data_IF_345578778554
#
_entry.id   IF_345578778554
#
_cell.length_a   1.000
_cell.length_b   1.000
_cell.length_c   1.000
_cell.angle_alpha   90.00
_cell.angle_beta   90.00
_cell.angle_gamma   90.00
#
_symmetry.space_group_name_H-M   'P 1'
#
loop_
_entity.id
_entity.type
_entity.pdbx_description
1 polymer ?
#
# COMPACT_ATOMS: atom_id res chain seq x y z
N UNK A 1 -40.98 -16.22 -35.16
CA UNK A 1 -39.48 -15.87 -36.34
C UNK A 1 -38.70 -14.84 -35.89
N UNK A 2 -38.02 -14.25 -34.34
CA UNK A 2 -36.90 -13.07 -34.61
C UNK A 2 -35.93 -13.58 -34.94
N UNK A 3 -35.23 -13.07 -35.74
CA UNK A 3 -33.76 -13.08 -36.03
C UNK A 3 -33.41 -12.30 -35.08
N UNK A 4 -32.05 -12.82 -34.44
CA UNK A 4 -31.08 -12.40 -33.70
C UNK A 4 -29.77 -11.70 -34.46
N UNK A 5 -29.73 -10.58 -34.33
CA UNK A 5 -28.47 -9.98 -35.06
C UNK A 5 -27.40 -9.66 -33.75
N UNK A 6 -26.36 -10.42 -34.73
CA UNK A 6 -24.53 -10.59 -33.81
C UNK A 6 -24.50 -8.71 -34.16
N UNK A 7 -23.63 -8.50 -32.95
CA UNK A 7 -23.32 -7.22 -33.44
C UNK A 7 -21.49 -7.95 -34.24
N UNK A 8 -21.42 -7.16 -34.30
CA UNK A 8 -19.42 -7.52 -35.30
C UNK A 8 -18.58 -7.16 -34.61
N UNK A 9 -17.63 -7.67 -33.85
CA UNK A 9 -16.56 -6.75 -33.51
C UNK A 9 -15.61 -5.97 -34.38
N UNK A 10 -15.98 -4.70 -33.79
CA UNK A 10 -15.24 -3.81 -34.36
C UNK A 10 -13.85 -3.91 -34.04
N UNK A 11 -13.36 -4.17 -35.63
CA UNK A 11 -11.62 -3.77 -35.53
C UNK A 11 -11.36 -2.79 -34.60
N UNK A 12 -10.28 -3.50 -33.39
CA UNK A 12 -9.49 -1.96 -33.02
C UNK A 12 -8.50 -1.32 -33.37
N UNK A 13 -8.77 -0.22 -33.65
CA UNK A 13 -8.14 0.61 -34.96
C UNK A 13 -7.46 1.89 -33.78
N UNK A 14 -5.98 1.79 -33.97
CA UNK A 14 -5.20 1.81 -33.36
C UNK A 14 -5.64 3.39 -33.07
N UNK A 15 -5.75 4.13 -31.95
CA UNK A 15 -6.19 5.33 -31.72
C UNK A 15 -4.97 6.26 -32.33
N UNK A 16 -5.12 6.81 -32.71
CA UNK A 16 -3.91 8.21 -33.76
C UNK A 16 -3.42 8.96 -32.04
N UNK A 17 -1.98 8.58 -32.60
CA UNK A 17 -1.32 8.95 -31.42
C UNK A 17 -1.24 10.69 -31.67
N UNK A 18 -1.82 11.02 -30.18
CA UNK A 18 -1.83 13.01 -30.20
C UNK A 18 -0.30 13.17 -29.97
N UNK A 19 0.36 13.84 -31.01
CA UNK A 19 1.62 14.04 -30.70
C UNK A 19 1.57 15.37 -29.86
N UNK A 20 2.73 14.97 -28.49
CA UNK A 20 2.98 16.14 -27.36
C UNK A 20 2.97 17.55 -28.24
N UNK A 21 2.49 18.20 -28.51
CA UNK A 21 2.48 19.67 -28.60
C UNK A 21 3.56 20.40 -28.00
N UNK A 22 5.00 20.33 -27.62
CA UNK A 22 5.68 21.29 -26.68
C UNK A 22 6.22 22.33 -27.76
N UNK A 23 5.65 23.34 -26.81
CA UNK A 23 6.22 24.94 -27.74
C UNK A 23 7.55 25.33 -26.99
N UNK A 24 8.23 24.96 -26.01
CA UNK A 24 9.32 25.63 -25.27
C UNK A 24 10.26 24.27 -24.92
N UNK A 25 11.43 24.43 -24.29
CA UNK A 25 12.02 24.06 -23.16
C UNK A 25 11.44 24.30 -21.88
N UNK A 26 11.19 22.95 -21.45
CA UNK A 26 10.81 22.78 -19.65
C UNK A 26 12.22 22.94 -18.55
N UNK A 27 12.05 23.71 -18.12
CA UNK A 27 12.96 23.48 -16.53
C UNK A 27 12.78 22.35 -15.93
N UNK A 28 13.80 21.51 -15.54
CA UNK A 28 13.33 20.00 -14.17
C UNK A 28 14.91 20.80 -13.60
N UNK A 29 15.27 19.84 -12.66
CA UNK A 29 15.81 19.77 -11.99
C UNK A 29 16.68 18.43 -11.44
N UNK A 30 17.75 17.93 -11.63
CA UNK A 30 18.90 17.36 -11.71
C UNK A 30 19.08 16.45 -9.96
N UNK A 31 19.43 15.14 -10.36
CA UNK A 31 19.34 14.17 -9.09
C UNK A 31 20.16 14.53 -7.84
N UNK A 32 21.00 15.49 -8.44
CA UNK A 32 22.36 17.13 -7.43
C UNK A 32 21.15 18.14 -7.23
N UNK A 33 20.13 17.98 -7.40
CA UNK A 33 19.29 19.85 -7.28
C UNK A 33 19.73 20.46 -7.81
N UNK A 34 20.62 20.36 -8.76
CA UNK A 34 20.98 21.56 -10.11
C UNK A 34 19.96 21.75 -10.82
N UNK A 35 19.54 23.23 -11.35
CA UNK A 35 18.47 23.66 -12.48
C UNK A 35 19.22 23.04 -13.66
N UNK A 36 18.22 22.46 -14.50
CA UNK A 36 19.05 21.67 -15.93
C UNK A 36 17.75 22.32 -16.65
N UNK A 37 17.70 21.99 -17.95
CA UNK A 37 17.18 23.03 -19.34
C UNK A 37 16.77 21.39 -20.26
N UNK A 38 15.51 21.10 -20.23
CA UNK A 38 14.95 20.37 -20.64
C UNK A 38 14.93 20.39 -22.29
N UNK A 39 15.25 19.95 -23.43
CA UNK A 39 14.69 20.50 -24.71
C UNK A 39 13.95 20.75 -25.41
N UNK A 40 13.21 20.93 -26.06
CA UNK A 40 11.88 21.00 -26.84
C UNK A 40 12.17 20.01 -27.46
N UNK A 41 13.39 19.50 -28.36
CA UNK A 41 13.45 18.63 -29.37
C UNK A 41 13.19 16.87 -28.63
N UNK A 42 14.17 17.16 -27.43
CA UNK A 42 14.29 15.63 -26.71
C UNK A 42 12.99 15.50 -25.91
N UNK A 43 12.09 16.75 -25.21
CA UNK A 43 10.96 16.08 -25.08
C UNK A 43 10.38 15.59 -26.21
N UNK A 44 9.98 16.33 -27.38
CA UNK A 44 9.67 15.47 -28.49
C UNK A 44 9.62 14.04 -28.97
N UNK A 45 11.42 13.92 -28.63
CA UNK A 45 12.03 12.60 -29.02
C UNK A 45 11.22 11.37 -27.79
N UNK A 46 10.78 12.14 -26.53
CA UNK A 46 10.28 10.68 -25.49
C UNK A 46 9.48 10.99 -26.09
N UNK A 47 8.21 11.30 -26.51
CA UNK A 47 6.77 11.61 -26.98
C UNK A 47 6.76 10.70 -27.95
N UNK A 48 7.43 10.45 -28.84
CA UNK A 48 7.40 9.93 -30.24
C UNK A 48 8.22 8.45 -29.67
N UNK A 49 9.06 8.09 -28.70
CA UNK A 49 9.99 6.71 -28.66
C UNK A 49 8.37 6.03 -27.70
N UNK A 50 7.50 6.93 -26.58
CA UNK A 50 6.81 6.18 -25.77
C UNK A 50 5.26 5.89 -26.76
N UNK A 51 4.72 4.80 -26.14
CA UNK A 51 3.30 4.68 -26.87
C UNK A 51 2.29 5.54 -26.00
N UNK A 52 1.99 5.40 -24.79
CA UNK A 52 1.29 6.46 -23.99
C UNK A 52 1.79 8.32 -23.93
N UNK A 53 1.00 8.68 -23.47
CA UNK A 53 1.39 10.07 -23.72
C UNK A 53 2.81 11.04 -22.75
N UNK A 54 3.09 12.48 -22.89
CA UNK A 54 3.92 12.93 -22.05
C UNK A 54 2.75 14.06 -22.05
N UNK A 55 2.50 14.34 -20.97
CA UNK A 55 2.25 14.98 -20.35
C UNK A 55 2.93 16.26 -19.00
N UNK A 56 2.66 17.54 -19.94
CA UNK A 56 3.26 18.40 -19.64
C UNK A 56 2.33 19.78 -19.05
N UNK A 57 3.17 20.58 -17.80
CA UNK A 57 2.28 21.41 -17.20
C UNK A 57 0.89 22.05 -17.63
N UNK A 58 1.11 22.45 -19.33
CA UNK A 58 0.01 23.24 -19.86
C UNK A 58 -1.12 22.11 -19.93
N UNK A 59 -0.87 21.14 -20.09
CA UNK A 59 -2.18 19.88 -20.16
C UNK A 59 -3.16 19.87 -19.40
N UNK A 60 -4.21 19.96 -20.21
CA UNK A 60 -5.72 19.69 -19.34
C UNK A 60 -5.66 18.59 -18.18
N UNK A 61 -5.28 17.79 -17.93
CA UNK A 61 -5.24 16.20 -17.30
C UNK A 61 -3.60 16.62 -16.68
N UNK A 62 -2.71 17.83 -16.43
CA UNK A 62 -1.79 17.38 -15.85
C UNK A 62 -2.07 17.30 -14.16
N UNK A 63 -3.23 18.00 -13.66
CA UNK A 63 -3.18 18.43 -12.50
C UNK A 63 -3.79 17.32 -11.85
N UNK A 64 -4.80 16.37 -12.55
CA UNK A 64 -5.03 15.57 -12.25
C UNK A 64 -4.32 13.84 -12.27
N UNK A 65 -3.12 14.08 -13.36
CA UNK A 65 -2.13 13.02 -13.35
C UNK A 65 -1.10 13.30 -12.36
N UNK A 66 -0.67 14.13 -11.76
CA UNK A 66 0.03 14.47 -10.66
C UNK A 66 -0.51 14.44 -9.74
N UNK A 67 -1.87 14.53 -9.40
CA UNK A 67 -2.60 14.17 -8.02
C UNK A 67 -2.32 13.05 -7.49
N UNK A 68 -1.53 13.13 -5.69
CA UNK A 68 -1.44 11.32 -5.30
C UNK A 68 -2.36 11.24 -4.27
N UNK A 69 -2.57 10.28 -3.20
CA UNK A 69 -3.47 9.91 -2.41
C UNK A 69 -3.54 10.92 -1.65
N UNK A 70 -2.11 11.12 -0.60
CA UNK A 70 -1.94 12.04 0.24
C UNK A 70 -2.18 13.39 0.19
N UNK A 71 -2.89 14.17 0.22
CA UNK A 71 -3.59 15.84 0.01
C UNK A 71 -2.70 16.71 0.53
N UNK A 72 -1.59 16.30 1.73
CA UNK A 72 -0.54 16.97 2.37
C UNK A 72 0.58 17.60 0.56
N UNK A 73 0.34 16.99 -0.25
CA UNK A 73 1.67 16.79 -1.08
C UNK A 73 1.27 17.69 -2.84
N UNK A 74 1.70 18.73 -3.01
CA UNK A 74 1.30 19.65 -4.01
C UNK A 74 2.16 19.58 -4.94
N UNK A 75 3.14 18.47 -5.10
CA UNK A 75 4.26 19.04 -6.20
C UNK A 75 3.73 18.62 -7.99
N UNK A 76 4.89 19.53 -8.54
CA UNK A 76 4.71 19.89 -9.77
C UNK A 76 5.32 19.05 -10.47
N UNK A 77 5.74 18.36 -11.01
CA UNK A 77 6.95 17.30 -11.81
C UNK A 77 6.71 18.47 -13.45
N UNK A 78 7.93 18.11 -14.04
CA UNK A 78 8.69 19.17 -15.19
C UNK A 78 7.99 18.33 -16.17
N UNK A 79 7.88 16.77 -16.36
CA UNK A 79 7.21 16.10 -17.20
C UNK A 79 6.56 14.63 -16.54
N UNK A 80 5.58 14.43 -16.86
CA UNK A 80 5.01 13.34 -16.32
C UNK A 80 5.11 12.36 -17.82
N UNK A 81 5.53 10.85 -17.80
CA UNK A 81 5.94 9.71 -18.68
C UNK A 81 4.72 9.00 -18.57
N UNK A 82 3.42 8.98 -18.75
CA UNK A 82 2.15 8.01 -18.84
C UNK A 82 2.90 6.81 -19.76
N UNK A 83 3.48 5.54 -18.67
CA UNK A 83 3.62 4.46 -19.58
C UNK A 83 2.40 3.50 -19.84
N UNK A 84 2.57 2.73 -21.26
CA UNK A 84 1.29 1.37 -21.41
C UNK A 84 2.28 0.08 -21.57
N UNK A 85 3.70 0.42 -21.10
CA UNK A 85 4.23 -0.87 -21.51
C UNK A 85 5.36 -0.83 -20.49
N UNK A 86 6.32 -1.53 -20.34
CA UNK A 86 8.02 -1.76 -19.64
C UNK A 86 8.46 -1.21 -20.61
N UNK A 87 8.43 -1.34 -22.06
CA UNK A 87 8.90 -0.72 -23.15
C UNK A 87 8.85 1.36 -22.73
N UNK A 88 8.04 1.49 -22.56
CA UNK A 88 7.92 2.98 -22.26
C UNK A 88 8.42 2.84 -20.99
N UNK A 89 8.55 2.05 -20.03
CA UNK A 89 9.08 2.43 -18.82
C UNK A 89 10.85 2.84 -19.33
N UNK A 90 10.83 1.82 -19.70
CA UNK A 90 12.67 1.74 -19.89
C UNK A 90 12.97 2.96 -20.59
N UNK A 91 12.27 3.23 -21.69
CA UNK A 91 12.60 4.58 -22.93
C UNK A 91 12.40 6.07 -21.72
N UNK A 92 11.23 6.16 -20.83
CA UNK A 92 11.52 6.70 -19.64
C UNK A 92 12.69 7.11 -18.55
N UNK A 93 12.93 5.92 -18.16
CA UNK A 93 14.38 5.09 -17.37
C UNK A 93 15.35 6.14 -18.09
N UNK A 94 15.34 5.56 -19.05
CA UNK A 94 17.38 6.05 -19.84
C UNK A 94 16.52 7.51 -19.91
N UNK A 95 15.86 8.34 -20.39
CA UNK A 95 15.47 9.71 -20.70
C UNK A 95 16.08 10.25 -19.53
N UNK A 96 15.75 9.86 -18.34
CA UNK A 96 15.93 10.46 -17.19
C UNK A 96 17.26 10.17 -17.06
N UNK A 97 17.55 9.44 -16.65
CA UNK A 97 19.38 8.82 -16.75
C UNK A 97 19.99 9.10 -17.80
N UNK A 98 20.08 9.36 -18.83
CA UNK A 98 21.28 10.50 -19.05
C UNK A 98 21.20 11.98 -19.23
N UNK A 99 19.96 12.62 -18.79
CA UNK A 99 20.04 13.93 -18.30
C UNK A 99 19.99 14.40 -16.49
N UNK A 100 20.81 13.06 -16.34
CA UNK A 100 20.78 12.97 -14.53
C UNK A 100 19.52 13.62 -13.84
N UNK A 101 18.33 13.56 -14.02
CA UNK A 101 17.06 13.92 -14.24
C UNK A 101 16.09 13.63 -12.64
N UNK A 102 16.33 14.43 -11.84
CA UNK A 102 15.38 13.59 -10.55
C UNK A 102 13.74 12.56 -11.27
N UNK A 103 13.56 11.81 -10.57
CA UNK A 103 12.69 11.17 -11.12
C UNK A 103 11.72 10.25 -9.71
N UNK A 104 10.70 10.23 -10.06
CA UNK A 104 9.22 9.84 -9.11
C UNK A 104 8.58 8.64 -9.78
N UNK A 105 8.27 7.82 -9.13
CA UNK A 105 7.60 6.52 -9.72
C UNK A 105 6.37 6.75 -9.20
N UNK A 106 5.37 6.86 -9.93
CA UNK A 106 3.91 6.94 -9.56
C UNK A 106 3.33 5.05 -10.09
N UNK A 107 3.06 4.56 -8.77
CA UNK A 107 2.22 3.42 -8.74
C UNK A 107 0.45 3.68 -8.92
N UNK A 108 0.36 3.08 -7.68
CA UNK A 108 -0.82 3.63 -7.36
C UNK A 108 -0.89 4.80 -6.84
N UNK A 109 0.17 5.52 -6.47
CA UNK A 109 -0.21 6.94 -5.79
C UNK A 109 -0.20 7.15 -4.30
N UNK A 110 0.10 5.98 -3.52
CA UNK A 110 -0.56 6.26 -1.99
C UNK A 110 0.83 6.37 -0.94
N UNK A 111 1.27 7.12 -1.49
CA UNK A 111 2.60 7.08 -0.74
C UNK A 111 2.13 8.04 0.30
N UNK A 112 2.41 7.61 1.85
CA UNK A 112 2.66 9.05 3.15
C UNK A 112 3.37 9.90 2.85
N UNK A 113 4.80 9.74 2.58
CA UNK A 113 5.71 10.51 2.38
C UNK A 113 5.55 11.51 0.72
N UNK A 114 4.66 11.10 -0.15
CA UNK A 114 4.60 11.88 -1.63
C UNK A 114 5.73 11.58 -2.38
N UNK A 115 6.61 10.88 -1.80
CA UNK A 115 7.71 9.79 -2.97
C UNK A 115 7.08 9.74 -4.16
N UNK A 116 5.96 9.71 -4.40
CA UNK A 116 5.26 9.16 -5.73
C UNK A 116 5.42 10.26 -7.06
N UNK A 117 5.46 11.19 -6.48
CA UNK A 117 5.72 12.12 -7.16
C UNK A 117 6.81 13.27 -6.51
N UNK A 118 7.60 14.22 -7.60
CA UNK A 118 8.83 14.92 -7.65
C UNK A 118 8.15 16.44 -8.03
N UNK A 119 9.25 17.06 -7.35
CA UNK A 119 8.74 18.90 -8.24
C UNK A 119 9.95 18.88 -9.35
N UNK A 120 9.40 19.38 -10.40
CA UNK A 120 10.71 20.00 -11.35
C UNK A 120 11.51 18.81 -12.36
N UNK A 121 11.12 17.63 -11.85
CA UNK A 121 11.45 16.30 -12.05
C UNK A 121 10.31 15.58 -13.32
N UNK A 122 10.63 14.17 -13.49
CA UNK A 122 9.77 13.49 -14.28
C UNK A 122 9.34 12.43 -13.42
N UNK A 123 8.24 12.24 -13.71
CA UNK A 123 6.97 11.12 -12.82
C UNK A 123 6.91 10.17 -14.08
N UNK A 124 7.38 9.28 -13.45
CA UNK A 124 7.04 7.94 -14.34
C UNK A 124 5.49 7.40 -13.94
N UNK A 125 4.65 7.59 -14.83
CA UNK A 125 3.47 7.14 -13.92
C UNK A 125 2.86 5.74 -15.15
N UNK A 126 2.54 4.65 -14.00
CA UNK A 126 2.23 3.21 -14.09
C UNK A 126 0.70 3.64 -14.01
N UNK A 127 -0.10 4.18 -13.90
CA UNK A 127 -1.27 4.29 -13.75
C UNK A 127 -2.38 3.38 -14.71
N UNK A 128 -1.35 3.07 -16.07
CA UNK A 128 -2.47 2.77 -16.87
C UNK A 128 -2.00 0.84 -17.08
N UNK A 129 -0.85 0.66 -16.78
CA UNK A 129 -0.10 -0.90 -16.41
C UNK A 129 -1.14 -1.21 -15.05
N UNK A 130 -2.23 -1.26 -15.10
CA UNK A 130 -3.28 -1.96 -13.80
C UNK A 130 -3.97 -3.34 -14.15
N UNK A 131 -3.26 -4.02 -15.11
CA UNK A 131 -4.22 -4.99 -15.73
C UNK A 131 -3.95 -6.21 -14.51
N UNK A 132 -4.93 -7.24 -14.12
CA UNK A 132 -4.72 -8.07 -13.40
C UNK A 132 -4.91 -9.38 -14.34
N UNK A 133 -4.43 -10.77 -14.22
CA UNK A 133 -4.67 -11.71 -14.95
C UNK A 133 -4.70 -12.73 -14.13
N UNK A 134 -5.68 -13.48 -13.77
CA UNK A 134 -5.66 -15.23 -13.07
C UNK A 134 -5.38 -15.95 -13.84
N UNK A 135 -4.40 -17.06 -13.26
CA UNK A 135 -4.45 -18.41 -14.02
C UNK A 135 -4.57 -19.08 -12.69
N UNK A 136 -5.96 -19.90 -12.81
CA UNK A 136 -6.56 -21.10 -12.38
C UNK A 136 -5.48 -22.07 -11.70
N UNK A 137 -5.30 -22.48 -13.04
CA UNK A 137 -4.23 -24.10 -13.18
C UNK A 137 -3.21 -24.32 -12.23
N UNK A 138 -2.31 -23.07 -12.08
CA UNK A 138 -1.41 -22.68 -11.18
C UNK A 138 -1.61 -21.90 -9.99
N UNK A 139 -3.06 -21.02 -9.68
CA UNK A 139 -3.37 -20.53 -8.53
C UNK A 139 -2.43 -19.39 -8.68
N UNK A 140 -2.10 -18.49 -9.45
CA UNK A 140 -1.22 -17.51 -10.02
C UNK A 140 -2.07 -16.22 -10.49
N UNK A 141 -1.46 -15.15 -9.39
CA UNK A 141 -2.15 -13.95 -10.41
C UNK A 141 -0.66 -12.98 -10.80
N UNK A 142 -1.05 -12.40 -12.31
CA UNK A 142 -0.13 -11.29 -12.64
C UNK A 142 -0.90 -10.00 -12.37
N UNK A 143 -0.92 -9.35 -11.74
CA UNK A 143 -0.74 -7.93 -11.47
C UNK A 143 0.10 -6.47 -11.90
N UNK A 144 -0.29 -5.82 -12.97
CA UNK A 144 0.80 -4.66 -13.31
C UNK A 144 1.00 -3.73 -12.37
N UNK A 145 2.39 -2.96 -12.32
CA UNK A 145 3.42 -2.22 -11.54
C UNK A 145 1.79 -1.19 -11.24
N UNK A 146 0.68 -0.25 -11.80
CA UNK A 146 0.08 0.46 -11.58
C UNK A 146 -1.22 0.07 -11.01
N UNK A 147 -1.93 -1.13 -10.98
CA UNK A 147 -2.45 -1.71 -10.38
C UNK A 147 -3.02 -1.06 -9.01
N UNK A 148 -4.33 -1.19 -8.52
CA UNK A 148 -4.26 -1.10 -7.36
C UNK A 148 -4.50 -2.27 -6.31
N UNK A 149 -4.74 -2.75 -4.92
CA UNK A 149 -5.20 -4.13 -4.39
C UNK A 149 -6.47 -4.12 -4.74
N UNK A 150 -7.60 -3.62 -4.51
CA UNK A 150 -8.84 -3.51 -5.27
C UNK A 150 -9.23 -4.55 -6.65
N UNK A 151 -8.42 -4.08 -7.19
CA UNK A 151 -8.31 -5.17 -8.84
C UNK A 151 -8.26 -6.08 -8.47
N UNK A 152 -6.78 -6.51 -7.83
CA UNK A 152 -6.05 -7.65 -7.73
C UNK A 152 -7.23 -8.72 -6.94
N UNK A 153 -8.03 -7.91 -5.68
CA UNK A 153 -8.99 -9.12 -4.83
C UNK A 153 -10.46 -8.61 -6.16
N UNK A 154 -10.50 -8.08 -6.69
CA UNK A 154 -11.75 -8.26 -7.70
C UNK A 154 -11.89 -9.48 -9.30
N UNK A 155 -10.24 -9.68 -9.14
CA UNK A 155 -9.92 -10.57 -10.12
C UNK A 155 -9.70 -12.05 -9.51
N UNK A 156 -8.83 -11.90 -8.47
CA UNK A 156 -8.66 -13.33 -7.79
C UNK A 156 -9.89 -13.89 -7.43
N UNK A 157 -11.13 -13.13 -6.68
CA UNK A 157 -12.46 -13.48 -5.84
C UNK A 157 -12.67 -14.07 -6.43
N UNK A 158 -13.44 -14.11 -7.77
CA UNK A 158 -14.70 -15.13 -8.65
C UNK A 158 -14.09 -17.06 -8.48
N UNK A 159 -12.98 -16.69 -8.59
CA UNK A 159 -12.31 -18.02 -8.68
C UNK A 159 -11.76 -18.73 -6.89
N UNK A 160 -12.24 -18.18 -5.80
CA UNK A 160 -12.59 -18.32 -4.70
C UNK A 160 -11.06 -18.37 -3.96
N UNK A 161 -9.86 -17.89 -4.71
CA UNK A 161 -8.72 -17.07 -4.55
C UNK A 161 -7.98 -16.02 -4.03
N UNK A 162 -7.35 -15.62 -3.11
CA UNK A 162 -6.96 -14.63 -2.49
C UNK A 162 -4.97 -14.57 -2.33
N UNK A 163 -4.57 -13.77 -2.35
CA UNK A 163 -3.30 -13.42 -1.93
C UNK A 163 -3.60 -12.26 -0.83
N UNK A 164 -2.18 -12.04 0.12
CA UNK A 164 -2.03 -11.08 1.30
C UNK A 164 -2.56 -10.00 0.68
N UNK A 165 -3.24 -8.98 0.14
CA UNK A 165 -4.02 -7.42 0.38
C UNK A 165 -3.61 -6.64 1.42
N UNK A 166 -3.50 -5.61 1.42
CA UNK A 166 -3.56 -4.65 2.43
C UNK A 166 -5.22 -3.79 3.16
N UNK A 167 -5.14 -3.27 3.41
CA UNK A 167 -6.58 -3.12 4.28
C UNK A 167 -6.85 -2.01 3.54
N UNK A 168 -6.61 -1.22 2.87
CA UNK A 168 -7.28 -0.60 1.95
C UNK A 168 -7.35 -0.58 0.52
N UNK A 169 -8.41 -0.54 -0.12
CA UNK A 169 -8.31 -1.50 -2.09
C UNK A 169 -8.11 -0.74 -2.63
N UNK A 170 -7.78 0.75 -2.42
CA UNK A 170 -7.12 1.76 -3.43
C UNK A 170 -5.83 1.99 -3.47
N UNK A 171 -4.80 1.42 -2.56
CA UNK A 171 -3.74 1.12 -2.38
C UNK A 171 -3.07 0.54 -3.29
N UNK A 172 -2.00 1.20 -3.64
CA UNK A 172 -1.08 0.58 -5.30
C UNK A 172 -0.16 -0.95 -4.82
N UNK A 173 -0.57 -1.82 -5.79
CA UNK A 173 0.43 -3.30 -5.42
C UNK A 173 1.87 -3.06 -5.60
N UNK A 174 2.22 -2.09 -6.62
CA UNK A 174 3.79 -1.64 -6.21
C UNK A 174 4.37 -1.55 -5.21
N UNK A 175 4.45 -0.65 -4.48
CA UNK A 175 4.77 0.16 -3.56
C UNK A 175 4.65 -0.58 -2.00
N UNK A 176 3.24 -1.06 -2.06
CA UNK A 176 3.03 -1.91 -1.02
C UNK A 176 3.88 -3.46 -1.03
N UNK A 177 3.59 -3.98 -2.30
CA UNK A 177 4.50 -5.23 -2.44
C UNK A 177 5.89 -5.01 -1.73
N UNK A 178 6.50 -3.89 -3.02
CA UNK A 178 8.08 -3.85 -2.74
C UNK A 178 8.58 -3.35 -0.96
N UNK A 179 7.57 -2.84 -0.07
CA UNK A 179 8.66 -2.66 1.10
C UNK A 179 8.06 -3.77 2.27
N UNK A 180 7.12 -4.93 1.12
CA UNK A 180 6.77 -6.12 2.12
C UNK A 180 5.07 -6.54 2.24
N UNK A 181 4.41 -5.64 2.66
CA UNK A 181 2.54 -5.85 2.41
C UNK A 181 2.33 -6.24 3.27
N UNK A 182 1.87 -5.64 4.10
CA UNK A 182 0.57 -6.25 5.26
C UNK A 182 -0.59 -6.28 5.32
N UNK A 183 -1.27 -7.20 5.40
CA UNK A 183 -2.98 -7.65 5.13
C UNK A 183 -3.12 -8.37 6.11
N UNK A 184 -4.28 -8.24 5.93
CA UNK A 184 -5.03 -8.83 7.08
C UNK A 184 -5.24 -10.65 7.13
N UNK A 185 -4.63 -11.20 5.93
CA UNK A 185 -4.52 -12.51 5.71
C UNK A 185 -2.78 -12.88 6.10
N UNK A 186 -1.81 -11.63 6.28
CA UNK A 186 -0.07 -12.42 6.64
C UNK A 186 0.02 -13.20 7.88
N UNK A 187 -0.75 -13.28 8.94
CA UNK A 187 -0.51 -14.63 9.94
C UNK A 187 -0.64 -15.86 9.24
N UNK A 188 -1.39 -15.82 8.37
CA UNK A 188 -1.94 -16.75 7.29
C UNK A 188 -0.86 -17.72 6.50
N UNK A 189 -0.48 -16.37 5.40
CA UNK A 189 -0.16 -16.47 4.24
C UNK A 189 1.25 -15.86 4.23
N UNK A 190 1.91 -15.10 5.17
CA UNK A 190 2.64 -14.63 5.23
C UNK A 190 2.16 -12.68 4.59
N UNK A 191 3.54 -12.10 4.37
CA UNK A 191 3.35 -11.12 3.93
C UNK A 191 2.93 -10.63 2.03
N UNK A 192 2.84 -9.90 1.61
CA UNK A 192 2.87 -9.63 0.25
C UNK A 192 4.04 -10.32 -0.75
N UNK A 193 5.08 -9.57 -0.07
CA UNK A 193 6.25 -10.41 -0.51
C UNK A 193 6.93 -11.95 -0.36
N UNK A 194 6.11 -12.49 0.59
CA UNK A 194 6.44 -14.07 0.70
C UNK A 194 5.64 -14.52 -0.36
N UNK A 195 4.24 -14.27 -0.98
CA UNK A 195 3.25 -14.66 -1.64
C UNK A 195 4.03 -14.54 -3.49
N UNK A 196 5.03 -13.28 -2.95
CA UNK A 196 5.62 -12.92 -4.78
C UNK A 196 6.38 -14.43 -5.31
N UNK A 197 6.00 -14.26 -6.59
CA UNK A 197 6.44 -15.94 -7.20
C UNK A 197 7.97 -15.12 -8.50
N UNK A 198 7.61 -14.00 -8.84
CA UNK A 198 8.36 -13.73 -9.99
C UNK A 198 8.02 -11.62 -9.95
N UNK A 199 8.80 -10.82 -10.91
CA UNK A 199 8.82 -9.34 -11.18
C UNK A 199 9.37 -9.24 -11.98
N UNK A 200 8.68 -8.98 -13.17
CA UNK A 200 9.22 -7.73 -14.21
C UNK A 200 9.61 -6.21 -14.17
N UNK A 201 10.89 -5.87 -14.22
CA UNK A 201 11.48 -5.09 -13.02
C UNK A 201 12.31 -4.25 -14.43
N UNK A 202 12.30 -3.02 -14.63
CA UNK A 202 13.38 -1.74 -15.30
C UNK A 202 14.42 -1.49 -14.45
N UNK A 203 15.43 -1.53 -14.58
CA UNK A 203 16.55 -1.22 -14.21
C UNK A 203 16.90 0.08 -14.37
N UNK A 204 17.64 0.26 -13.76
CA UNK A 204 18.25 1.79 -13.91
C UNK A 204 19.29 1.85 -15.15
N UNK A 205 19.64 1.07 -15.70
CA UNK A 205 20.23 0.65 -17.08
C UNK A 205 19.14 1.08 -18.26
N UNK A 206 18.06 1.11 -18.02
CA UNK A 206 16.79 0.75 -18.97
C UNK A 206 16.68 -0.59 -19.38
N UNK A 207 17.57 -1.54 -18.56
CA UNK A 207 17.29 -2.62 -18.97
C UNK A 207 15.38 -3.50 -18.43
N UNK A 208 14.94 -4.08 -18.89
CA UNK A 208 13.70 -5.21 -18.50
C UNK A 208 14.52 -6.38 -18.18
N UNK A 209 14.14 -6.65 -16.91
CA UNK A 209 14.77 -8.06 -16.06
C UNK A 209 13.49 -8.57 -15.49
N UNK A 210 13.92 -10.27 -15.40
CA UNK A 210 12.78 -10.85 -14.76
C UNK A 210 13.48 -10.74 -13.21
N UNK A 211 13.04 -10.86 -12.32
CA UNK A 211 13.52 -11.30 -11.10
C UNK A 211 12.36 -12.37 -10.37
N UNK A 212 13.44 -13.54 -10.56
CA UNK A 212 12.66 -14.85 -9.50
C UNK A 212 13.66 -15.91 -8.93
N UNK A 213 13.30 -16.72 -7.82
CA UNK A 213 14.09 -17.72 -7.44
C UNK A 213 15.54 -18.24 -8.42
N UNK A 214 15.34 -18.41 -9.66
CA UNK A 214 15.82 -18.70 -10.51
C UNK A 214 16.53 -17.94 -11.77
N UNK A 215 15.94 -16.77 -11.42
CA UNK A 215 16.61 -15.19 -12.42
C UNK A 215 16.72 -14.11 -11.60
N UNK A 216 17.84 -13.80 -11.50
CA UNK A 216 18.21 -12.42 -11.17
C UNK A 216 18.09 -12.32 -9.39
N UNK A 217 18.24 -13.56 -7.86
CA UNK A 217 17.75 -14.25 -7.21
C UNK A 217 18.32 -13.05 -6.67
N UNK A 218 19.33 -12.21 -6.16
CA UNK A 218 19.80 -11.02 -5.81
C UNK A 218 18.86 -10.09 -6.02
N UNK A 219 18.27 -9.58 -7.14
CA UNK A 219 17.66 -8.43 -7.26
C UNK A 219 16.18 -8.91 -7.05
N UNK A 220 16.04 -10.25 -6.67
CA UNK A 220 14.59 -10.81 -6.18
C UNK A 220 14.63 -10.53 -4.80
N UNK A 221 15.62 -10.96 -4.35
CA UNK A 221 15.54 -10.83 -2.75
C UNK A 221 15.28 -9.40 -2.45
N UNK A 222 16.04 -8.01 -3.26
CA UNK A 222 16.03 -6.85 -3.10
C UNK A 222 14.45 -5.97 -2.72
N UNK A 223 14.14 -6.77 -4.18
CA UNK A 223 12.36 -6.56 -4.27
C UNK A 223 11.87 -6.60 -3.30
N UNK A 224 11.73 -8.04 -2.64
CA UNK A 224 11.31 -8.12 -1.34
C UNK A 224 11.21 -7.29 -0.37
N UNK A 225 11.33 -6.72 -0.38
CA UNK A 225 11.03 -5.63 1.20
C UNK A 225 12.19 -4.53 1.57
N UNK A 226 12.92 -4.45 0.24
CA UNK A 226 13.99 -3.21 0.10
C UNK A 226 13.50 -1.79 -0.37
N UNK A 227 12.23 -1.72 -1.07
CA UNK A 227 11.21 -0.99 -1.14
C UNK A 227 11.81 -0.67 -3.22
N UNK A 228 11.65 0.35 -3.46
CA UNK A 228 11.26 0.99 -4.48
C UNK A 228 13.13 1.08 -5.47
N UNK A 229 14.05 0.99 -4.90
CA UNK A 229 15.17 1.17 -4.95
C UNK A 229 15.71 0.59 -6.45
N UNK A 230 15.24 -0.48 -6.49
CA UNK A 230 16.39 -1.29 -7.14
C UNK A 230 15.76 -1.18 -8.74
N UNK A 231 14.58 -0.53 -8.89
CA UNK A 231 14.08 -0.19 -10.28
C UNK A 231 12.39 0.11 -10.14
N UNK A 232 12.33 -0.18 -11.58
CA UNK A 232 10.42 0.44 -11.82
C UNK A 232 9.92 -0.89 -12.80
N UNK A 233 8.79 -1.60 -11.13
CA UNK A 233 8.52 -3.07 -11.14
C UNK A 233 6.91 -2.62 -12.21
N UNK A 234 7.11 -3.15 -13.28
CA UNK A 234 6.09 -3.24 -14.13
C UNK A 234 4.98 -4.59 -14.21
N UNK A 235 5.34 -5.42 -13.88
CA UNK A 235 4.33 -6.98 -13.51
C UNK A 235 4.99 -7.50 -11.99
N UNK A 236 4.11 -7.62 -11.36
CA UNK A 236 3.96 -8.89 -10.01
C UNK A 236 3.46 -9.97 -10.71
N UNK A 237 3.83 -11.02 -10.05
CA UNK A 237 3.35 -12.52 -10.20
C UNK A 237 3.30 -13.10 -9.10
N UNK A 238 1.88 -13.28 -8.11
CA UNK A 238 1.55 -13.69 -6.79
C UNK A 238 1.26 -15.00 -6.92
N UNK A 239 1.93 -16.26 -6.13
CA UNK A 239 0.85 -16.87 -5.43
C UNK A 239 -0.39 -16.66 -4.82
N UNK A 240 -1.84 -17.57 -5.48
CA UNK A 240 -2.77 -17.20 -5.08
C UNK A 240 -2.94 -18.50 -4.13
N UNK A 241 -4.27 -18.41 -2.97
CA UNK A 241 -4.19 -19.53 -1.47
C UNK A 241 -5.81 -19.88 -2.02
N UNK A 242 -6.66 -21.13 -1.94
CA UNK A 242 -7.86 -21.18 -1.68
C UNK A 242 -8.55 -20.77 -0.96
N UNK A 243 -9.45 -19.75 -0.51
CA UNK A 243 -10.17 -19.17 0.43
C UNK A 243 -11.59 -19.11 0.51
N UNK A 244 -11.96 -19.76 1.76
CA UNK A 244 -13.66 -19.95 2.15
C UNK A 244 -14.19 -18.07 1.63
N UNK A 245 -15.31 -17.82 1.63
CA UNK A 245 -16.04 -16.73 0.81
C UNK A 245 -16.01 -15.71 2.11
N UNK A 246 -16.17 -16.33 3.70
CA UNK A 246 -16.84 -15.71 4.32
C UNK A 246 -16.42 -15.63 5.67
N UNK A 247 -15.82 -14.21 6.27
CA UNK A 247 -14.52 -14.67 7.35
C UNK A 247 -15.69 -13.95 8.61
N UNK A 248 -15.24 -14.41 9.42
CA UNK A 248 -15.48 -13.22 11.05
C UNK A 248 -14.58 -12.38 11.04
N UNK A 249 -15.56 -10.85 11.06
CA UNK A 249 -14.75 -9.68 11.06
C UNK A 249 -15.67 -8.58 11.54
N UNK A 250 -14.82 -7.16 12.03
CA UNK A 250 -15.81 -6.69 13.04
C UNK A 250 -14.85 -5.82 13.76
N UNK A 251 -15.14 -4.84 14.52
CA UNK A 251 -14.97 -4.65 15.84
C UNK A 251 -15.65 -4.47 17.06
N UNK A 252 -14.67 -5.48 17.84
CA UNK A 252 -15.07 -4.90 19.57
C UNK A 252 -14.20 -4.03 20.16
N UNK A 253 -16.02 -2.65 20.67
CA UNK A 253 -15.78 -1.58 20.94
C UNK A 253 -15.50 -1.42 22.69
N UNK A 254 -14.79 -0.37 23.25
CA UNK A 254 -14.65 -0.07 24.81
C UNK A 254 -14.88 1.45 24.97
N UNK A 255 -15.67 1.79 25.77
CA UNK A 255 -14.68 3.48 26.39
C UNK A 255 -13.57 3.48 27.07
N UNK A 256 -12.67 4.69 25.95
CA UNK A 256 -11.52 4.46 26.61
C UNK A 256 -11.03 4.77 28.35
N UNK A 257 -11.75 5.12 29.11
CA UNK A 257 -11.19 4.34 30.12
C UNK A 257 -11.08 2.97 30.54
N UNK A 258 -11.23 1.92 30.00
CA UNK A 258 -11.03 0.67 29.71
C UNK A 258 -10.22 0.37 28.94
N UNK A 259 -8.91 1.06 28.27
CA UNK A 259 -8.35 1.02 27.48
C UNK A 259 -6.91 0.24 28.00
N UNK A 260 -6.94 0.48 29.50
CA UNK A 260 -5.73 0.26 30.16
C UNK A 260 -5.74 -1.83 30.41
N UNK A 261 -7.28 -2.45 30.67
CA UNK A 261 -7.62 -3.95 30.73
C UNK A 261 -7.37 -4.51 29.02
N UNK A 262 -8.15 -3.22 27.78
CA UNK A 262 -7.92 -3.93 26.75
C UNK A 262 -6.72 -4.20 26.19
N UNK A 263 -5.67 -3.29 26.56
CA UNK A 263 -4.48 -3.37 25.99
C UNK A 263 -3.49 -4.53 26.44
N UNK A 264 -3.59 -4.75 28.47
CA UNK A 264 -3.60 -5.95 28.82
C UNK A 264 -3.58 -7.05 28.42
N UNK A 265 -5.13 -7.47 28.13
CA UNK A 265 -5.74 -8.14 27.84
C UNK A 265 -4.79 -8.60 26.31
N UNK A 266 -4.46 -7.62 25.52
CA UNK A 266 -3.73 -8.19 24.28
C UNK A 266 -2.34 -8.31 24.60
N UNK A 267 -2.28 -7.94 25.53
CA UNK A 267 -0.49 -8.45 25.64
C UNK A 267 -0.08 -9.62 25.93
N UNK A 268 -1.38 -10.24 26.26
CA UNK A 268 -1.26 -11.48 27.28
C UNK A 268 -1.85 -12.38 26.26
N UNK A 269 -2.62 -12.19 25.44
CA UNK A 269 -2.99 -12.91 24.38
C UNK A 269 -2.82 -13.31 22.96
N UNK A 270 -2.12 -12.13 22.80
CA UNK A 270 -1.46 -11.83 21.60
C UNK A 270 -0.44 -13.31 20.78
N UNK A 271 0.01 -13.20 21.77
CA UNK A 271 1.02 -14.45 20.87
C UNK A 271 0.31 -16.15 21.23
N UNK A 272 -1.30 -15.96 21.89
CA UNK A 272 -1.45 -17.83 21.43
C UNK A 272 -2.29 -17.34 20.40
N UNK A 273 -2.82 -16.35 20.15
CA UNK A 273 -3.33 -16.84 18.67
C UNK A 273 -3.39 -17.35 17.38
N UNK A 274 -4.34 -18.31 16.86
CA UNK A 274 -4.01 -18.75 15.96
C UNK A 274 -3.80 -17.97 14.63
N UNK A 275 -3.18 -18.56 13.66
CA UNK A 275 -2.80 -18.47 12.10
C UNK A 275 -3.79 -17.47 11.60
N UNK A 276 -4.74 -18.12 11.63
CA UNK A 276 -6.52 -17.69 11.33
C UNK A 276 -6.37 -15.88 11.80
N UNK A 277 -6.08 -15.67 12.84
CA UNK A 277 -6.59 -14.85 14.12
C UNK A 277 -5.74 -13.45 13.57
N UNK A 278 -6.66 -12.21 12.78
CA UNK A 278 -5.57 -11.41 12.58
C UNK A 278 -6.69 -10.01 13.66
N UNK A 279 -5.86 -9.63 14.85
CA UNK A 279 -6.85 -8.99 15.75
C UNK A 279 -5.48 -8.14 16.24
N UNK A 280 -6.21 -6.86 16.26
CA UNK A 280 -5.14 -5.41 17.02
C UNK A 280 -5.59 -4.47 17.43
N UNK A 281 -4.91 -3.77 18.66
CA UNK A 281 -6.07 -2.63 19.21
C UNK A 281 -5.75 -1.35 18.38
N UNK A 282 -7.20 -0.86 18.38
CA UNK A 282 -6.81 0.39 17.79
C UNK A 282 -7.17 1.53 19.09
N UNK A 283 -6.79 2.95 18.76
CA UNK A 283 -7.86 3.85 19.52
C UNK A 283 -8.10 4.96 18.68
N UNK A 284 -9.09 5.08 18.99
CA UNK A 284 -9.98 6.59 17.87
C UNK A 284 -10.91 7.21 18.17
N UNK A 285 -10.59 8.73 17.81
CA UNK A 285 -12.25 9.57 18.55
C UNK A 285 -13.29 9.44 17.23
N UNK A 286 -14.54 9.14 17.66
CA UNK A 286 -15.34 9.07 17.25
C UNK A 286 -16.06 10.15 16.49
N UNK A 287 -16.84 10.26 14.98
CA UNK A 287 -17.21 11.71 14.87
C UNK A 287 -18.28 12.19 15.35
N UNK A 288 -19.19 12.05 16.51
CA UNK A 288 -19.55 12.59 17.36
C UNK A 288 -18.35 13.12 19.17
N UNK A 289 -17.33 12.73 18.78
CA UNK A 289 -16.34 13.08 19.46
C UNK A 289 -15.90 12.26 20.99
N UNK A 290 -16.20 11.06 21.04
CA UNK A 290 -15.98 9.87 21.84
C UNK A 290 -14.82 9.05 21.37
N UNK A 291 -14.14 9.30 22.47
CA UNK A 291 -12.99 8.64 22.82
C UNK A 291 -13.20 6.94 22.95
N UNK A 292 -12.34 5.82 22.26
CA UNK A 292 -12.68 4.71 22.12
C UNK A 292 -10.91 4.14 22.36
N UNK A 293 -11.41 3.00 22.84
CA UNK A 293 -10.24 1.95 22.09
C UNK A 293 -11.49 0.35 21.31
N UNK A 294 -10.74 0.05 20.83
CA UNK A 294 -11.54 -1.29 19.71
C UNK A 294 -10.38 -2.10 19.13
N UNK A 295 -10.99 -3.65 19.24
CA UNK A 295 -10.19 -4.37 19.15
C UNK A 295 -10.24 -4.77 17.68
N UNK A 296 -10.07 -4.52 16.27
CA UNK A 296 -10.18 -4.47 14.67
C UNK A 296 -9.79 -6.39 14.75
N UNK A 297 -10.53 -7.25 14.43
CA UNK A 297 -10.77 -8.96 14.51
C UNK A 297 -10.87 -8.86 13.18
N UNK A 298 -9.98 -9.95 12.45
CA UNK A 298 -10.37 -10.50 11.24
C UNK A 298 -10.07 -12.13 11.51
N UNK A 299 -11.20 -13.02 11.80
CA UNK A 299 -10.57 -14.26 11.54
C UNK A 299 -11.20 -15.07 10.30
N UNK A 300 -10.28 -16.00 10.00
CA UNK A 300 -10.19 -16.44 8.25
C UNK A 300 -9.75 -18.14 8.36
N UNK A 301 -11.05 -18.81 9.53
CA UNK A 301 -11.07 -20.10 8.92
C UNK A 301 -12.79 -20.52 9.98
N UNK A 302 -12.22 -21.60 10.43
CA UNK A 302 -13.86 -22.33 10.64
C UNK A 302 -14.29 -20.91 11.23
N UNK A 303 -15.64 -20.97 11.28
CA UNK A 303 -16.02 -19.57 12.11
C UNK A 303 -16.35 -20.05 13.60
N UNK A 304 -16.71 -21.09 13.91
CA UNK A 304 -17.07 -21.95 15.18
C UNK A 304 -15.95 -22.06 15.81
N UNK A 305 -14.57 -22.19 15.51
CA UNK A 305 -13.45 -22.02 16.14
C UNK A 305 -13.09 -20.36 16.63
N UNK A 306 -13.52 -19.72 15.50
CA UNK A 306 -13.22 -18.25 15.64
C UNK A 306 -14.38 -17.40 16.59
N UNK A 307 -15.40 -18.23 17.03
CA UNK A 307 -16.60 -17.57 17.93
C UNK A 307 -15.46 -17.62 19.20
N UNK A 308 -15.22 -19.44 19.38
CA UNK A 308 -14.39 -19.60 20.40
C UNK A 308 -13.27 -18.82 21.16
N UNK A 309 -12.47 -18.53 20.40
CA UNK A 309 -11.62 -17.65 20.19
C UNK A 309 -11.36 -16.70 20.92
N UNK A 310 -12.88 -15.96 20.21
CA UNK A 310 -13.14 -14.26 20.74
C UNK A 310 -13.60 -14.10 22.40
N UNK A 311 -14.36 -15.39 22.44
CA UNK A 311 -15.05 -15.87 23.82
C UNK A 311 -14.15 -14.91 24.94
N UNK A 312 -13.09 -14.91 25.22
CA UNK A 312 -12.29 -14.16 26.02
C UNK A 312 -11.95 -12.69 25.94
N UNK A 313 -12.23 -12.47 24.62
CA UNK A 313 -11.53 -11.17 24.56
C UNK A 313 -13.02 -9.94 24.96
N UNK A 314 -14.32 -11.01 24.46
CA UNK A 314 -15.73 -10.46 24.98
C UNK A 314 -15.89 -10.37 25.90
N UNK A 315 -15.05 -10.96 26.81
CA UNK A 315 -15.13 -10.24 28.62
C UNK A 315 -14.49 -9.49 28.81
N UNK A 316 -13.59 -8.53 28.31
CA UNK A 316 -12.79 -7.50 28.84
C UNK A 316 -13.68 -6.62 29.23
N UNK A 317 -13.43 -6.27 30.64
CA UNK A 317 -14.52 -4.71 30.77
C UNK A 317 -16.00 -5.01 30.16
N UNK A 318 -16.46 -3.87 29.70
CA UNK A 318 -17.57 -4.23 29.07
C UNK A 318 -17.98 -3.41 28.06
N UNK A 319 -17.63 -3.69 26.87
CA UNK A 319 -18.36 -3.55 25.71
C UNK A 319 -19.12 -2.65 25.31
N UNK A 320 -18.87 -1.72 24.74
CA UNK A 320 -20.18 -0.71 24.16
C UNK A 320 -21.05 -0.92 22.88
N UNK A 321 -19.82 -2.31 22.07
CA UNK A 321 -20.50 -2.67 20.85
C UNK A 321 -19.72 -3.63 20.47
N UNK A 322 -20.00 -5.09 19.69
CA UNK A 322 -19.65 -5.98 19.30
C UNK A 322 -20.14 -5.94 17.79
N UNK A 323 -19.34 -5.73 17.01
CA UNK A 323 -19.77 -5.47 15.36
C UNK A 323 -18.95 -6.84 14.75
N UNK A 324 -18.38 -7.91 15.31
CA UNK A 324 -18.25 -8.96 15.01
C UNK A 324 -19.08 -9.77 14.64
N UNK A 325 -19.13 -10.30 13.00
CA UNK A 325 -20.19 -10.78 12.27
C UNK A 325 -19.26 -11.66 11.08
N UNK A 326 -19.87 -12.41 10.99
CA UNK A 326 -19.41 -12.73 9.41
C UNK A 326 -20.07 -12.35 8.25
N UNK A 327 -19.10 -11.89 7.15
CA UNK A 327 -19.06 -11.42 6.51
C UNK A 327 -18.33 -11.64 5.03
N UNK A 328 -18.52 -11.18 4.09
CA UNK A 328 -18.62 -11.38 2.70
C UNK A 328 -16.51 -11.32 2.51
N UNK A 329 -15.77 -11.78 2.74
CA UNK A 329 -14.11 -11.00 2.87
C UNK A 329 -13.76 -10.12 1.46
N UNK A 330 -14.43 -9.39 0.58
CA UNK A 330 -14.47 -8.23 -0.44
C UNK A 330 -15.17 -7.21 0.45
N UNK A 331 -15.87 -7.26 1.62
CA UNK A 331 -16.87 -6.73 2.36
C UNK A 331 -15.66 -5.92 2.87
N UNK A 332 -15.28 -7.00 3.48
CA UNK A 332 -13.97 -6.80 4.85
C UNK A 332 -12.75 -6.17 4.10
N UNK A 333 -12.51 -6.31 2.85
CA UNK A 333 -11.36 -5.96 2.73
C UNK A 333 -11.45 -3.88 2.01
N UNK A 334 -12.79 -3.49 2.04
CA UNK A 334 -13.20 -2.36 1.70
C UNK A 334 -14.00 -1.59 2.69
N UNK A 335 -13.49 -2.29 3.63
CA UNK A 335 -14.24 -1.60 4.81
C UNK A 335 -13.40 -0.32 5.24
N UNK A 336 -11.90 -0.23 5.09
CA UNK A 336 -11.11 1.21 5.49
C UNK A 336 -11.14 2.42 4.64
N UNK A 337 -11.67 2.10 3.57
CA UNK A 337 -11.90 3.26 2.00
C UNK A 337 -12.32 4.13 2.16
N UNK A 338 -13.08 4.35 2.78
CA UNK A 338 -13.93 5.75 3.43
C UNK A 338 -12.74 6.22 4.42
N UNK A 339 -12.34 6.17 5.45
CA UNK A 339 -11.72 6.34 6.41
C UNK A 339 -10.06 6.90 5.26
N UNK A 340 -9.71 6.87 4.60
CA UNK A 340 -8.46 6.63 3.77
C UNK A 340 -8.84 7.58 2.64
N UNK A 341 -10.15 8.39 2.51
CA UNK A 341 -10.26 8.78 1.08
C UNK A 341 -8.87 9.65 0.16
N UNK A 342 -9.16 9.68 -0.87
CA UNK A 342 -8.14 10.89 -1.75
C UNK A 342 -8.48 12.00 -1.35
N UNK A 343 -7.57 12.78 -1.16
CA UNK A 343 -7.27 14.37 -0.96
C UNK A 343 -7.56 14.69 0.65
N UNK A 344 -7.48 13.86 1.55
CA UNK A 344 -7.02 13.81 2.96
C UNK A 344 -5.74 13.84 3.35
N UNK A 345 -5.31 15.02 3.68
CA UNK A 345 -4.29 15.38 4.46
C UNK A 345 -3.64 14.34 5.24
N UNK A 346 -2.89 13.72 5.66
CA UNK A 346 -2.36 12.86 6.46
C UNK A 346 -1.25 12.63 6.90
N UNK A 347 -0.62 12.25 8.19
CA UNK A 347 0.95 11.97 8.40
C UNK A 347 1.33 11.16 9.23
N UNK A 348 2.10 10.24 9.10
CA UNK A 348 2.02 9.00 9.75
C UNK A 348 3.64 8.96 10.52
N UNK A 349 3.50 7.97 11.46
CA UNK A 349 4.82 7.08 12.01
C UNK A 349 4.41 5.96 12.50
N UNK A 350 5.10 5.40 12.34
CA UNK A 350 5.22 3.52 12.64
C UNK A 350 6.37 2.92 13.44
N UNK A 351 6.07 2.00 13.91
CA UNK A 351 7.01 1.05 14.81
C UNK A 351 6.82 -0.23 14.86
N UNK A 352 8.03 -0.96 14.80
CA UNK A 352 7.63 -2.59 15.02
C UNK A 352 7.75 -2.80 16.35
N UNK A 353 6.71 -3.62 16.85
CA UNK A 353 6.90 -4.51 18.50
C UNK A 353 7.30 -5.29 18.70
N UNK A 354 8.57 -6.10 19.15
CA UNK A 354 8.68 -7.54 18.96
C UNK A 354 7.82 -8.11 20.07
N UNK A 355 7.54 -7.36 21.18
CA UNK A 355 7.04 -7.93 22.50
C UNK A 355 5.85 -6.60 23.31
N UNK A 356 4.98 -6.69 23.49
CA UNK A 356 4.43 -5.52 24.40
C UNK A 356 4.26 -5.71 25.72
N UNK A 357 4.65 -4.82 26.04
CA UNK A 357 5.60 -4.78 27.80
C UNK A 357 4.25 -3.79 27.94
N UNK A 358 4.39 -4.10 29.88
CA UNK A 358 4.00 -2.65 30.72
C UNK A 358 4.22 -1.28 30.12
N UNK A 359 5.39 -1.17 30.14
CA UNK A 359 5.97 0.03 29.77
C UNK A 359 5.54 0.29 28.50
N UNK A 360 4.85 0.01 26.96
CA UNK A 360 4.57 0.36 26.22
C UNK A 360 3.52 0.33 26.56
N UNK A 361 1.97 -0.09 27.12
CA UNK A 361 0.84 0.65 27.37
C UNK A 361 0.91 1.36 28.13
N UNK A 362 1.81 1.57 29.18
CA UNK A 362 2.19 2.98 29.94
C UNK A 362 2.21 4.25 29.03
N UNK A 363 3.18 3.95 28.18
CA UNK A 363 3.07 4.89 27.25
C UNK A 363 2.45 5.74 26.45
N UNK A 364 1.76 4.94 25.56
CA UNK A 364 0.82 4.13 24.72
C UNK A 364 -0.72 5.39 25.56
N UNK A 365 -1.00 5.03 26.73
CA UNK A 365 -1.74 5.79 27.63
C UNK A 365 -1.46 7.50 28.19
N UNK A 366 -0.03 7.26 28.33
CA UNK A 366 0.37 8.55 28.79
C UNK A 366 0.28 9.55 28.20
N UNK A 367 0.72 9.37 26.21
CA UNK A 367 0.63 9.89 25.48
C UNK A 367 -0.59 10.30 24.32
N UNK A 368 -1.87 9.63 25.29
CA UNK A 368 -3.50 9.51 24.75
C UNK A 368 -3.04 10.66 24.09
N UNK A 369 -3.31 11.70 22.89
CA UNK A 369 -4.11 12.83 22.16
C UNK A 369 -5.45 12.33 21.05
N UNK A 370 -6.91 12.80 21.50
CA UNK A 370 -7.98 12.47 20.76
C UNK A 370 -7.79 12.82 19.43
N UNK A 371 -6.74 13.74 19.24
CA UNK A 371 -6.49 14.05 17.59
C UNK A 371 -6.02 12.79 16.73
N UNK A 372 -5.35 11.63 17.56
CA UNK A 372 -4.47 10.89 17.34
C UNK A 372 -5.10 9.08 17.08
N UNK A 373 -5.01 8.88 15.96
CA UNK A 373 -5.71 7.77 15.42
C UNK A 373 -4.33 6.83 15.68
N UNK A 374 -4.59 5.42 16.24
CA UNK A 374 -3.22 4.57 16.42
C UNK A 374 -4.51 3.11 15.59
N UNK A 375 -3.49 2.80 14.28
CA UNK A 375 -3.59 2.16 13.86
C UNK A 375 -2.84 0.89 13.62
N UNK A 376 -3.42 -0.18 13.54
CA UNK A 376 -1.46 -1.59 13.76
C UNK A 376 -2.46 -2.37 13.08
N UNK A 377 -0.71 -2.95 11.98
CA UNK A 377 -0.77 -3.78 11.30
C UNK A 377 -0.09 -5.37 12.21
N UNK A 378 -1.11 -5.91 11.97
CA UNK A 378 -0.46 -7.59 13.05
C UNK A 378 0.51 -8.13 12.30
N UNK A 379 1.83 -8.82 12.71
CA UNK A 379 2.56 -10.03 12.42
C UNK A 379 2.29 -11.01 12.61
N UNK A 380 3.28 -12.11 13.21
CA UNK A 380 3.51 -13.34 14.15
C UNK A 380 3.19 -14.55 12.85
N UNK A 381 2.86 -15.41 13.19
CA UNK A 381 2.07 -16.22 12.52
C UNK A 381 3.13 -16.91 11.32
N UNK A 382 2.87 -16.96 10.10
CA UNK A 382 3.55 -17.53 9.00
C UNK A 382 4.52 -16.04 8.36
N UNK A 383 4.41 -14.79 9.03
CA UNK A 383 5.54 -14.46 9.06
C UNK A 383 6.56 -14.25 9.36
N UNK A 384 6.71 -14.82 10.79
CA UNK A 384 8.11 -15.46 11.88
C UNK A 384 8.20 -16.90 10.77
N UNK A 385 7.61 -17.24 10.01
CA UNK A 385 8.39 -18.37 9.93
C UNK A 385 9.50 -17.91 8.52
N UNK A 386 8.94 -16.94 7.73
CA UNK A 386 10.11 -16.54 6.99
C UNK A 386 11.15 -16.06 7.56
N UNK A 387 12.61 -17.10 7.19
CA UNK A 387 14.21 -16.80 7.95
C UNK A 387 14.27 -14.90 7.34
N UNK A 388 15.10 -14.17 8.52
CA UNK A 388 15.17 -13.06 8.62
C UNK A 388 16.11 -12.44 7.73
N UNK A 389 16.86 -13.78 6.45
CA UNK A 389 17.24 -13.32 5.91
C UNK A 389 17.10 -13.70 3.99
N UNK A 390 16.10 -14.14 3.99
CA UNK A 390 16.03 -15.29 3.34
C UNK A 390 15.10 -13.61 2.08
N UNK A 391 14.76 -12.33 2.73
CA UNK A 391 14.27 -11.31 1.73
C UNK A 391 14.85 -9.75 2.41
N UNK A 392 14.64 -8.85 1.84
CA UNK A 392 15.49 -7.71 2.38
C UNK A 392 14.46 -6.86 3.36
N UNK A 393 13.09 -7.83 3.84
CA UNK A 393 12.18 -7.27 4.83
C UNK A 393 12.71 -7.75 6.16
N UNK A 394 13.23 -6.69 7.19
CA UNK A 394 14.31 -7.48 8.24
C UNK A 394 13.69 -7.34 9.62
N UNK A 395 12.03 -7.03 9.51
CA UNK A 395 11.42 -6.79 10.79
C UNK A 395 10.63 -8.55 10.94
N UNK A 396 11.43 -9.30 10.35
CA UNK A 396 10.07 -10.89 10.56
C UNK A 396 10.21 -11.58 12.47
N UNK A 397 10.95 -11.00 13.03
CA UNK A 397 10.51 -11.21 14.31
C UNK A 397 9.68 -10.03 15.62
N UNK A 398 9.17 -9.06 14.41
CA UNK A 398 7.31 -8.69 15.18
C UNK A 398 6.58 -9.03 15.48
N UNK A 399 5.96 -8.35 16.87
CA UNK A 399 4.15 -9.00 16.74
C UNK A 399 3.41 -8.56 15.85
N UNK A 400 3.72 -6.79 15.94
CA UNK A 400 2.68 -5.96 15.48
C UNK A 400 3.86 -4.79 15.14
N UNK A 401 2.69 -4.12 14.07
CA UNK A 401 3.46 -2.40 13.59
C UNK A 401 2.33 -1.09 13.96
N UNK A 402 2.56 -0.78 15.16
CA UNK A 402 1.82 0.64 15.74
C UNK A 402 1.82 1.57 14.51
N UNK A 403 0.92 2.04 14.14
CA UNK A 403 0.93 3.17 13.19
C UNK A 403 -0.03 4.49 14.01
N UNK A 404 0.77 5.24 14.10
CA UNK A 404 0.45 6.99 14.55
C UNK A 404 0.20 7.67 13.73
N UNK A 405 -1.00 7.81 13.38
CA UNK A 405 -1.75 8.72 12.43
C UNK A 405 -2.35 9.77 12.42
N UNK A 406 -2.75 11.04 12.06
CA UNK A 406 -3.46 11.66 12.24
C UNK A 406 -4.24 12.00 10.39
N UNK A 407 -5.53 12.68 10.27
CA UNK A 407 -6.35 12.82 9.19
C UNK A 407 -6.87 14.11 9.13
N UNK A 408 -6.68 14.76 8.29
CA UNK A 408 -7.19 16.41 7.94
C UNK A 408 -7.88 16.56 6.72
N UNK A 409 -8.17 17.60 6.82
CA UNK A 409 -8.86 18.80 5.17
C UNK A 409 -8.05 19.92 5.27
N UNK A 410 -8.18 20.60 6.17
CA UNK A 410 -7.67 21.91 6.67
C UNK A 410 -6.02 22.36 6.80
N UNK A 411 -5.10 22.69 5.53
CA UNK A 411 -4.31 23.21 5.46
C UNK A 411 -3.14 24.08 6.72
N UNK A 412 -4.19 24.57 7.12
CA UNK A 412 -3.70 25.57 8.94
C UNK A 412 -3.53 24.31 9.65
N UNK A 413 -4.12 22.87 10.01
CA UNK A 413 -3.82 22.09 10.83
C UNK A 413 -2.28 21.10 10.83
N UNK A 414 -1.89 21.30 9.38
CA UNK A 414 -0.49 20.74 9.08
C UNK A 414 0.25 20.57 10.25
N UNK A 415 0.89 21.96 11.15
CA UNK A 415 2.23 21.90 11.56
C UNK A 415 1.60 21.11 13.17
N UNK A 416 0.51 21.97 13.29
CA UNK A 416 -0.31 21.01 15.07
C UNK A 416 -0.69 19.77 14.91
N UNK A 417 -0.99 18.81 13.72
CA UNK A 417 -1.20 17.92 13.76
C UNK A 417 -0.17 16.47 13.74
N UNK A 418 0.44 17.24 12.74
CA UNK A 418 2.01 16.80 12.31
C UNK A 418 3.16 16.46 13.62
N UNK A 419 3.10 17.93 14.53
CA UNK A 419 3.95 17.94 15.96
C UNK A 419 2.87 17.17 17.07
N UNK A 420 1.52 16.58 17.07
CA UNK A 420 1.13 15.62 17.92
C UNK A 420 1.20 14.26 17.34
N UNK A 421 1.63 13.70 16.64
CA UNK A 421 1.63 12.74 15.90
C UNK A 421 3.79 12.29 16.60
N UNK A 422 4.14 13.47 16.32
CA UNK A 422 5.58 13.35 16.35
C UNK A 422 6.03 13.11 17.83
N UNK A 423 5.13 13.87 18.75
CA UNK A 423 5.12 13.93 20.43
C UNK A 423 4.53 12.02 20.99
N UNK A 424 3.12 11.64 20.34
CA UNK A 424 2.78 10.49 20.26
C UNK A 424 4.20 9.87 20.43
N UNK A 425 4.41 9.47 19.07
CA UNK A 425 5.85 9.11 18.46
C UNK A 425 6.83 8.80 19.26
N UNK A 426 7.62 9.73 19.69
CA UNK A 426 8.41 10.10 20.55
C UNK A 426 8.31 9.05 22.10
N UNK A 427 7.38 9.16 22.73
CA UNK A 427 6.80 8.59 23.75
C UNK A 427 7.20 7.10 23.44
N UNK A 428 6.40 6.48 22.72
CA UNK A 428 6.49 4.89 22.71
C UNK A 428 7.82 4.39 21.59
N UNK A 429 8.34 5.66 21.23
CA UNK A 429 9.78 5.20 20.38
C UNK A 429 11.06 4.17 21.21
N UNK A 430 10.96 4.10 22.69
CA UNK A 430 12.00 3.76 23.44
C UNK A 430 11.68 2.06 23.21
N UNK A 431 10.07 1.86 23.06
CA UNK A 431 9.57 0.34 22.68
C UNK A 431 9.89 -0.28 21.44
N UNK A 432 10.33 0.25 20.61
CA UNK A 432 9.98 -0.09 18.96
C UNK A 432 11.09 -0.74 18.56
N UNK A 433 11.63 -1.90 17.73
CA UNK A 433 12.59 -2.30 17.02
C UNK A 433 12.85 -1.74 15.75
N UNK A 434 12.10 -0.64 14.95
CA UNK A 434 12.70 -0.24 14.30
C UNK A 434 11.30 -0.06 13.07
N UNK A 435 11.34 0.69 12.03
CA UNK A 435 10.17 1.01 10.88
C UNK A 435 10.02 0.20 9.67
N UNK A 436 8.41 0.80 9.02
CA UNK A 436 8.37 0.53 8.25
C UNK A 436 8.22 1.50 7.04
N UNK A 437 9.21 0.94 6.07
CA UNK A 437 9.06 2.37 5.24
C UNK A 437 8.12 2.99 4.07
N UNK A 438 6.84 1.85 4.10
CA UNK A 438 5.91 2.75 3.31
C UNK A 438 4.60 2.90 4.17
#
# INVERSE_FOLDING_TARGET
AVAAATPAIGACGKKAKVATEVEASVRGISLVGAEIELEKAAIRELGEALSGPVILPESPDYDGARAIWNGMHDKRPALIARCLSSADVSQAVTFARERNLLTAVRGGGHSWPGKSVCNDGLMIDLSQLARVSVDTDTQRATAGGGAWLGHLDQATWPHSLVTTAGVVSHTGVGGFTLGGGFGRLNRKYGLAIDNLVSAEVVTADGQVRTASADENPDLFWGLRGGGGTFGVVTDFEFQLHPFERNVLSGSIVWPYEQARDVLEFYAEAAANYSDEMYVGPTTATTPDGVRVIMMDVVYNGDPAAGEKELEAMRKVGTPIADGVALQDYTVMQTNNDAAFGHGVRSYAKNGMVKEWTQGLVDSMLEADDPRIFIANHVAGGAVKRVGELDTAFPHRNAEIMIVVVAGWMDAAQDDGLIAACRDYYKAIEPHLGGYYSN
#
